data_IF_881926830320
#
_entry.id   IF_881926830320
#
_cell.length_a   1.000
_cell.length_b   1.000
_cell.length_c   1.000
_cell.angle_alpha   90.00
_cell.angle_beta   90.00
_cell.angle_gamma   90.00
#
_symmetry.space_group_name_H-M   'P 1'
#
loop_
_entity.id
_entity.type
_entity.pdbx_description
1 polymer ?
2 non-polymer ?
3 water ?
#
# COMPACT_ATOMS: atom_id res chain seq x y z
N UNK A 4 -22.08 7.75 -7.84
CA UNK A 4 -21.23 6.65 -8.51
C UNK A 4 -19.70 6.85 -8.34
N UNK A 5 -19.32 7.91 -7.63
CA UNK A 5 -17.92 8.14 -7.23
C UNK A 5 -17.72 7.83 -5.76
N UNK A 6 -17.10 6.71 -5.43
CA UNK A 6 -16.98 6.35 -4.04
C UNK A 6 -16.34 7.45 -3.19
N UNK A 7 -15.50 8.30 -3.78
CA UNK A 7 -14.82 9.34 -2.99
C UNK A 7 -15.72 10.37 -2.49
N UNK A 8 -16.90 10.48 -3.06
CA UNK A 8 -17.86 11.41 -2.47
C UNK A 8 -18.29 11.01 -1.05
N UNK A 9 -18.06 9.79 -0.66
CA UNK A 9 -18.36 9.32 0.70
C UNK A 9 -17.21 9.28 1.67
N UNK A 10 -16.04 9.81 1.18
CA UNK A 10 -14.86 9.74 2.03
C UNK A 10 -14.23 11.15 2.18
N UNK A 11 -13.62 11.41 3.34
CA UNK A 11 -12.76 12.56 3.51
C UNK A 11 -11.46 12.36 2.70
N UNK A 12 -11.21 13.26 1.76
CA UNK A 12 -10.07 13.14 0.86
C UNK A 12 -9.63 14.51 0.36
N UNK A 13 -8.41 14.46 -0.20
CA UNK A 13 -7.80 15.67 -0.81
C UNK A 13 -7.12 15.18 -2.11
N UNK A 14 -7.41 15.87 -3.18
CA UNK A 14 -6.67 15.69 -4.45
C UNK A 14 -5.30 16.32 -4.30
N UNK A 15 -4.25 15.53 -4.54
CA UNK A 15 -2.88 15.96 -4.39
C UNK A 15 -2.26 16.28 -5.77
N UNK A 16 -2.33 15.35 -6.68
CA UNK A 16 -1.87 15.58 -8.05
C UNK A 16 -2.96 15.09 -8.97
N UNK A 17 -2.75 15.23 -10.28
CA UNK A 17 -3.78 14.78 -11.18
C UNK A 17 -3.97 13.20 -11.06
N UNK A 18 -2.95 12.52 -10.58
CA UNK A 18 -2.87 11.00 -10.36
C UNK A 18 -3.27 10.58 -8.91
N UNK A 19 -2.82 11.37 -7.90
CA UNK A 19 -2.82 10.92 -6.53
C UNK A 19 -3.81 11.70 -5.75
N UNK A 20 -4.64 10.96 -4.98
CA UNK A 20 -5.55 11.52 -4.02
C UNK A 20 -5.33 10.81 -2.67
N UNK A 21 -5.31 11.59 -1.58
CA UNK A 21 -5.13 11.01 -0.26
C UNK A 21 -6.49 10.95 0.41
N UNK A 22 -6.76 9.81 1.07
CA UNK A 22 -8.06 9.52 1.73
C UNK A 22 -7.74 9.21 3.16
N UNK A 23 -8.59 9.77 4.06
CA UNK A 23 -8.55 9.42 5.48
C UNK A 23 -9.45 8.19 5.64
N UNK A 24 -8.92 7.09 6.08
CA UNK A 24 -9.77 5.92 6.26
C UNK A 24 -8.96 4.63 6.30
N UNK A 25 -9.70 3.57 6.00
CA UNK A 25 -9.20 2.24 6.01
C UNK A 25 -9.00 1.77 4.61
N UNK A 26 -7.76 1.45 4.24
CA UNK A 26 -7.46 1.06 2.87
C UNK A 26 -8.29 -0.09 2.35
N UNK A 27 -8.60 -1.01 3.26
CA UNK A 27 -9.40 -2.22 2.80
C UNK A 27 -10.81 -1.75 2.46
N UNK A 28 -11.38 -0.84 3.25
CA UNK A 28 -12.71 -0.30 2.95
C UNK A 28 -12.72 0.45 1.65
N UNK A 29 -11.67 1.25 1.38
CA UNK A 29 -11.65 1.96 0.17
C UNK A 29 -11.53 1.04 -1.02
N UNK A 30 -10.61 0.07 -0.94
CA UNK A 30 -10.43 -0.86 -2.08
C UNK A 30 -11.74 -1.65 -2.38
N UNK A 31 -12.48 -1.98 -1.35
CA UNK A 31 -13.79 -2.72 -1.58
C UNK A 31 -14.70 -1.93 -2.40
N UNK A 32 -14.59 -0.60 -2.47
CA UNK A 32 -15.40 0.24 -3.35
C UNK A 32 -15.10 0.25 -4.82
N UNK A 33 -13.94 -0.32 -5.22
CA UNK A 33 -13.40 -0.31 -6.54
C UNK A 33 -13.02 -1.69 -6.94
N UNK A 34 -13.98 -2.35 -7.65
CA UNK A 34 -13.70 -3.69 -8.00
C UNK A 34 -12.56 -4.01 -8.88
N UNK A 35 -12.07 -3.02 -9.62
CA UNK A 35 -10.96 -3.25 -10.51
C UNK A 35 -9.64 -2.73 -9.96
N UNK A 36 -9.68 -2.31 -8.74
CA UNK A 36 -8.47 -1.73 -8.10
C UNK A 36 -7.52 -2.85 -7.68
N UNK A 37 -6.23 -2.47 -7.57
CA UNK A 37 -5.23 -3.27 -6.90
C UNK A 37 -4.95 -2.69 -5.51
N UNK A 38 -4.99 -3.50 -4.52
CA UNK A 38 -4.75 -3.08 -3.14
C UNK A 38 -3.32 -3.42 -2.85
N UNK A 39 -2.54 -2.45 -2.35
CA UNK A 39 -1.18 -2.72 -1.91
C UNK A 39 -1.18 -3.13 -0.46
N UNK A 40 -0.40 -4.20 -0.20
CA UNK A 40 0.00 -4.64 1.13
C UNK A 40 1.42 -4.19 1.43
N UNK A 41 1.64 -3.58 2.59
CA UNK A 41 2.98 -3.19 3.03
C UNK A 41 3.52 -4.38 3.79
N UNK A 42 4.35 -5.15 3.06
CA UNK A 42 4.79 -6.47 3.50
C UNK A 42 6.23 -6.45 3.95
N UNK A 43 6.66 -7.60 4.46
CA UNK A 43 8.06 -7.91 4.66
C UNK A 43 8.58 -8.90 3.65
N UNK A 44 9.90 -9.14 3.66
CA UNK A 44 10.55 -9.95 2.64
C UNK A 44 9.96 -11.37 2.56
N UNK A 45 9.39 -11.89 3.65
CA UNK A 45 8.87 -13.27 3.74
C UNK A 45 7.36 -13.39 3.71
N UNK A 46 6.72 -12.22 3.45
CA UNK A 46 5.24 -12.17 3.37
C UNK A 46 4.69 -12.85 4.62
N UNK A 47 5.21 -12.53 5.82
CA UNK A 47 4.67 -12.98 7.11
C UNK A 47 3.88 -11.79 7.66
N UNK A 48 2.56 -11.93 7.57
CA UNK A 48 1.61 -10.80 7.75
C UNK A 48 1.19 -10.77 9.27
N UNK A 49 1.97 -10.00 9.92
CA UNK A 49 1.85 -9.78 11.36
C UNK A 49 0.82 -8.74 11.82
N UNK A 50 1.11 -7.48 11.66
CA UNK A 50 0.79 -6.49 12.72
C UNK A 50 0.16 -5.11 12.40
N UNK A 51 0.40 -4.72 11.19
CA UNK A 51 -0.04 -3.51 10.60
C UNK A 51 -1.11 -3.84 9.58
N UNK A 52 -1.09 -3.13 8.45
CA UNK A 52 -2.04 -3.36 7.42
C UNK A 52 -2.06 -4.83 6.94
N UNK A 53 -0.88 -5.42 6.90
CA UNK A 53 -0.76 -6.80 6.43
C UNK A 53 -1.60 -7.73 7.28
N UNK A 54 -1.54 -7.58 8.59
CA UNK A 54 -2.41 -8.38 9.44
C UNK A 54 -3.86 -8.12 9.24
N UNK A 55 -4.22 -6.88 8.98
CA UNK A 55 -5.62 -6.58 8.69
C UNK A 55 -6.10 -7.17 7.41
N UNK A 56 -5.27 -7.12 6.38
CA UNK A 56 -5.60 -7.70 5.11
C UNK A 56 -5.77 -9.22 5.24
N UNK A 57 -4.85 -9.88 5.92
CA UNK A 57 -4.94 -11.31 6.20
C UNK A 57 -6.22 -11.63 6.98
N UNK A 58 -6.52 -10.84 8.01
CA UNK A 58 -7.75 -11.10 8.77
C UNK A 58 -8.98 -10.92 7.91
N UNK A 59 -9.04 -9.90 7.09
CA UNK A 59 -10.13 -9.66 6.19
C UNK A 59 -10.35 -10.84 5.24
N UNK A 60 -9.28 -11.51 4.85
CA UNK A 60 -9.29 -12.70 3.97
C UNK A 60 -9.53 -13.99 4.68
N UNK A 61 -9.73 -13.95 5.99
CA UNK A 61 -9.86 -15.09 6.86
C UNK A 61 -8.72 -16.05 6.75
N UNK A 62 -7.50 -15.49 6.63
CA UNK A 62 -6.31 -16.31 6.57
C UNK A 62 -5.90 -16.74 5.20
N UNK A 63 -6.66 -16.49 4.17
CA UNK A 63 -6.35 -17.03 2.89
C UNK A 63 -5.06 -16.35 2.32
N UNK A 64 -4.94 -15.07 2.64
CA UNK A 64 -3.74 -14.34 2.21
C UNK A 64 -2.47 -14.96 2.71
N UNK A 65 -2.45 -15.26 4.01
CA UNK A 65 -1.27 -15.95 4.57
C UNK A 65 -1.01 -17.30 3.93
N UNK A 66 -2.05 -18.09 3.69
CA UNK A 66 -1.85 -19.41 3.09
C UNK A 66 -1.22 -19.31 1.73
N UNK A 67 -1.70 -18.34 0.91
CA UNK A 67 -1.17 -18.08 -0.40
C UNK A 67 0.27 -17.65 -0.32
N UNK A 68 0.51 -16.74 0.64
CA UNK A 68 1.85 -16.16 0.82
C UNK A 68 2.84 -17.29 1.22
N UNK A 69 2.40 -18.14 2.13
CA UNK A 69 3.23 -19.34 2.57
C UNK A 69 3.61 -20.12 1.31
N UNK A 70 2.64 -20.42 0.49
CA UNK A 70 2.92 -21.19 -0.71
C UNK A 70 3.90 -20.47 -1.65
N UNK A 71 3.71 -19.13 -1.82
CA UNK A 71 4.51 -18.39 -2.67
C UNK A 71 6.01 -18.44 -2.27
N UNK A 72 6.23 -18.20 -0.98
CA UNK A 72 7.58 -18.20 -0.48
C UNK A 72 8.30 -19.55 -0.59
N UNK A 73 7.56 -20.61 -0.44
CA UNK A 73 8.17 -21.90 -0.58
C UNK A 73 8.43 -22.19 -2.05
N UNK A 74 7.59 -21.70 -2.96
CA UNK A 74 7.89 -21.90 -4.40
C UNK A 74 8.98 -21.07 -4.97
N UNK A 75 9.00 -19.78 -4.53
CA UNK A 75 9.79 -18.77 -5.18
C UNK A 75 10.91 -18.14 -4.34
N UNK A 76 10.88 -18.38 -3.04
CA UNK A 76 11.84 -17.82 -2.13
C UNK A 76 11.43 -16.38 -1.74
N UNK A 77 12.12 -15.85 -0.77
CA UNK A 77 11.78 -14.53 -0.28
C UNK A 77 12.08 -13.41 -1.25
N UNK A 78 11.36 -12.30 -1.06
CA UNK A 78 11.57 -11.07 -1.85
C UNK A 78 12.76 -10.29 -1.33
N UNK A 79 13.33 -9.49 -2.19
CA UNK A 79 14.27 -8.51 -1.72
C UNK A 79 13.54 -7.22 -1.32
N UNK A 80 14.19 -6.43 -0.53
CA UNK A 80 13.63 -5.14 -0.12
C UNK A 80 13.49 -4.30 -1.37
N UNK A 81 12.33 -3.65 -1.61
CA UNK A 81 12.00 -2.93 -2.78
C UNK A 81 11.26 -3.68 -3.87
N UNK A 82 11.22 -5.03 -3.73
CA UNK A 82 10.50 -5.89 -4.69
C UNK A 82 9.01 -5.94 -4.31
N UNK A 83 8.26 -6.36 -5.28
CA UNK A 83 6.79 -6.54 -5.11
C UNK A 83 6.34 -7.77 -5.84
N UNK A 84 5.21 -8.34 -5.43
CA UNK A 84 4.63 -9.47 -6.14
C UNK A 84 3.10 -9.30 -6.13
N UNK A 85 2.51 -9.50 -7.30
CA UNK A 85 1.06 -9.46 -7.48
C UNK A 85 0.45 -10.82 -7.19
N UNK A 86 -0.37 -10.87 -6.21
CA UNK A 86 -1.05 -12.10 -5.78
C UNK A 86 -2.56 -11.93 -5.85
N UNK A 87 -3.31 -12.93 -5.42
CA UNK A 87 -4.72 -12.87 -5.56
C UNK A 87 -5.32 -11.75 -4.75
N UNK A 88 -6.54 -11.37 -5.16
CA UNK A 88 -7.25 -10.31 -4.39
C UNK A 88 -8.16 -10.75 -3.29
N UNK A 89 -8.59 -12.05 -3.29
CA UNK A 89 -9.39 -12.63 -2.23
C UNK A 89 -10.71 -11.88 -1.94
N UNK A 90 -11.28 -11.34 -2.99
CA UNK A 90 -12.50 -10.53 -2.82
C UNK A 90 -12.30 -9.23 -2.07
N UNK A 91 -11.07 -8.84 -1.74
CA UNK A 91 -10.85 -7.51 -1.25
C UNK A 91 -10.60 -6.50 -2.37
N UNK A 92 -10.05 -6.90 -3.51
CA UNK A 92 -9.66 -6.10 -4.65
C UNK A 92 -9.47 -7.02 -5.83
N UNK A 93 -9.18 -6.52 -6.96
CA UNK A 93 -8.87 -7.34 -8.16
C UNK A 93 -7.69 -8.20 -7.90
N UNK A 94 -6.64 -7.62 -7.29
CA UNK A 94 -5.40 -8.31 -6.91
C UNK A 94 -4.84 -7.53 -5.66
N UNK A 95 -3.91 -8.17 -4.96
CA UNK A 95 -3.12 -7.54 -3.90
C UNK A 95 -1.69 -7.53 -4.33
N UNK A 96 -1.10 -6.33 -4.36
CA UNK A 96 0.31 -6.14 -4.71
C UNK A 96 1.04 -6.06 -3.38
N UNK A 97 1.81 -7.08 -3.07
CA UNK A 97 2.59 -7.11 -1.84
C UNK A 97 3.90 -6.42 -2.11
N UNK A 98 4.18 -5.33 -1.42
CA UNK A 98 5.37 -4.49 -1.69
C UNK A 98 6.21 -4.49 -0.42
N UNK A 99 7.50 -4.71 -0.56
CA UNK A 99 8.42 -4.77 0.60
C UNK A 99 9.16 -3.42 0.71
N UNK A 100 8.65 -2.55 1.60
CA UNK A 100 9.34 -1.29 1.84
C UNK A 100 10.59 -1.57 2.67
N UNK A 101 11.51 -0.59 2.62
CA UNK A 101 12.68 -0.57 3.53
C UNK A 101 12.25 -0.43 4.93
N UNK A 102 12.94 -1.18 5.82
CA UNK A 102 12.69 -1.13 7.29
C UNK A 102 13.85 -0.28 7.86
N UNK A 103 13.51 0.89 8.32
CA UNK A 103 14.53 1.86 8.85
C UNK A 103 15.11 1.30 10.11
N UNK A 104 14.36 0.46 10.82
CA UNK A 104 14.87 -0.20 12.04
C UNK A 104 16.09 -1.07 11.73
N UNK A 105 16.11 -1.66 10.54
CA UNK A 105 17.21 -2.51 10.05
C UNK A 105 18.27 -1.67 9.30
N UNK A 106 18.19 -0.32 9.34
CA UNK A 106 18.98 0.58 8.56
C UNK A 106 18.96 0.39 7.07
N UNK A 107 17.81 -0.09 6.55
CA UNK A 107 17.71 -0.24 5.14
C UNK A 107 17.55 1.07 4.38
N UNK A 108 17.85 1.01 3.10
CA UNK A 108 17.94 2.18 2.25
C UNK A 108 16.48 2.71 1.96
N UNK A 109 16.16 3.82 2.54
CA UNK A 109 14.84 4.44 2.39
C UNK A 109 14.51 4.77 0.99
N UNK A 110 15.48 5.13 0.13
CA UNK A 110 15.26 5.39 -1.25
C UNK A 110 14.71 4.22 -2.07
N UNK A 111 14.74 3.01 -1.47
CA UNK A 111 14.09 1.86 -2.11
C UNK A 111 12.59 2.05 -2.18
N UNK A 112 12.05 3.05 -1.50
CA UNK A 112 10.65 3.42 -1.73
C UNK A 112 10.38 3.81 -3.14
N UNK A 113 11.36 4.36 -3.88
CA UNK A 113 11.22 4.65 -5.26
C UNK A 113 10.78 3.42 -6.04
N UNK A 114 11.47 2.30 -5.79
CA UNK A 114 11.13 1.06 -6.49
C UNK A 114 9.76 0.54 -6.08
N UNK A 115 9.48 0.62 -4.80
CA UNK A 115 8.13 0.21 -4.29
C UNK A 115 7.03 0.90 -5.03
N UNK A 116 7.08 2.23 -5.09
CA UNK A 116 6.01 2.95 -5.68
C UNK A 116 5.97 2.86 -7.22
N UNK A 117 7.15 2.78 -7.87
CA UNK A 117 7.16 2.52 -9.26
C UNK A 117 6.41 1.26 -9.73
N UNK A 118 6.47 0.26 -8.87
CA UNK A 118 5.81 -1.09 -9.12
C UNK A 118 4.32 -0.89 -9.24
N UNK A 119 3.77 0.15 -8.63
CA UNK A 119 2.30 0.40 -8.70
C UNK A 119 1.83 0.86 -10.04
N UNK A 120 2.72 1.46 -10.88
CA UNK A 120 2.36 2.04 -12.15
C UNK A 120 1.93 1.04 -13.24
N UNK A 121 2.17 -0.22 -12.93
CA UNK A 121 1.72 -1.26 -13.84
C UNK A 121 0.19 -1.41 -13.92
N UNK A 122 -0.52 -0.82 -12.97
CA UNK A 122 -1.98 -1.07 -12.74
C UNK A 122 -2.72 0.23 -12.91
N UNK A 123 -3.95 0.27 -13.50
CA UNK A 123 -4.57 1.54 -13.81
C UNK A 123 -5.20 2.23 -12.57
N UNK A 124 -5.46 1.46 -11.54
CA UNK A 124 -6.06 2.00 -10.26
C UNK A 124 -5.50 1.22 -9.10
N UNK A 125 -4.82 1.93 -8.18
CA UNK A 125 -4.15 1.37 -7.05
C UNK A 125 -4.63 2.08 -5.72
N UNK A 126 -4.94 1.27 -4.71
CA UNK A 126 -5.21 1.73 -3.39
C UNK A 126 -4.10 1.29 -2.52
N UNK A 127 -3.42 2.25 -1.85
CA UNK A 127 -2.17 1.92 -1.13
C UNK A 127 -2.13 2.63 0.22
N UNK A 128 -1.53 2.01 1.23
CA UNK A 128 -1.08 2.73 2.45
C UNK A 128 0.24 3.46 2.08
N UNK A 129 0.73 4.22 3.06
CA UNK A 129 2.11 4.76 2.98
C UNK A 129 3.07 3.68 3.45
N UNK A 130 3.73 3.14 2.44
CA UNK A 130 4.68 2.04 2.63
C UNK A 130 5.81 2.49 3.58
N UNK A 131 6.16 1.60 4.50
CA UNK A 131 7.24 1.76 5.45
C UNK A 131 6.94 2.81 6.53
N UNK A 132 5.78 3.43 6.53
CA UNK A 132 5.44 4.47 7.54
C UNK A 132 4.96 4.00 8.89
N UNK A 133 4.79 2.75 9.09
CA UNK A 133 4.34 2.28 10.43
C UNK A 133 5.43 1.57 11.16
N UNK A 134 5.29 0.26 11.23
CA UNK A 134 6.28 -0.58 11.93
C UNK A 134 7.72 -0.35 11.40
N UNK A 135 7.89 -0.09 10.11
CA UNK A 135 9.15 0.12 9.48
C UNK A 135 9.82 1.45 9.75
N UNK A 136 9.09 2.34 10.40
CA UNK A 136 9.79 3.53 10.93
C UNK A 136 10.13 4.68 10.03
N UNK A 137 9.61 4.74 8.79
CA UNK A 137 9.88 5.82 7.92
C UNK A 137 8.84 6.92 8.11
N UNK A 138 9.24 8.20 8.15
CA UNK A 138 8.23 9.23 8.38
C UNK A 138 7.17 9.25 7.27
N UNK A 139 5.90 9.47 7.69
CA UNK A 139 4.82 9.48 6.66
C UNK A 139 5.12 10.48 5.56
N UNK A 140 5.60 11.69 5.88
CA UNK A 140 5.89 12.65 4.84
C UNK A 140 6.98 12.23 3.82
N UNK A 141 7.95 11.42 4.32
CA UNK A 141 9.00 10.91 3.45
C UNK A 141 8.38 9.90 2.43
N UNK A 142 7.60 8.96 3.00
CA UNK A 142 6.94 7.94 2.17
C UNK A 142 6.05 8.61 1.13
N UNK A 143 5.24 9.62 1.58
CA UNK A 143 4.37 10.34 0.68
C UNK A 143 5.16 11.07 -0.39
N UNK A 144 6.30 11.67 -0.08
CA UNK A 144 7.13 12.31 -1.06
C UNK A 144 7.58 11.42 -2.21
N UNK A 145 7.97 10.19 -1.86
CA UNK A 145 8.33 9.19 -2.84
C UNK A 145 7.14 8.82 -3.71
N UNK A 146 5.98 8.59 -3.05
CA UNK A 146 4.83 8.23 -3.83
C UNK A 146 4.50 9.31 -4.86
N UNK A 147 4.46 10.56 -4.43
CA UNK A 147 4.10 11.72 -5.27
C UNK A 147 5.06 11.86 -6.49
N UNK A 148 6.31 11.59 -6.19
CA UNK A 148 7.35 11.66 -7.18
C UNK A 148 7.20 10.61 -8.23
N UNK A 149 6.83 9.38 -7.83
CA UNK A 149 6.85 8.22 -8.71
C UNK A 149 5.57 7.87 -9.44
N UNK A 150 4.46 8.31 -8.89
CA UNK A 150 3.15 7.88 -9.44
C UNK A 150 2.92 8.31 -10.84
N UNK A 151 2.52 7.35 -11.69
CA UNK A 151 2.14 7.53 -13.04
C UNK A 151 0.89 6.80 -13.34
N UNK A 152 0.03 6.60 -12.35
CA UNK A 152 -1.24 5.95 -12.54
C UNK A 152 -2.20 6.53 -11.48
N UNK A 153 -3.48 6.08 -11.50
CA UNK A 153 -4.42 6.55 -10.51
C UNK A 153 -4.20 5.84 -9.19
N UNK A 154 -3.83 6.66 -8.16
CA UNK A 154 -3.49 6.15 -6.87
C UNK A 154 -4.35 6.87 -5.82
N UNK A 155 -5.01 6.03 -5.02
CA UNK A 155 -5.65 6.45 -3.79
C UNK A 155 -4.76 6.01 -2.63
N UNK A 156 -4.05 6.94 -1.98
CA UNK A 156 -3.24 6.65 -0.85
C UNK A 156 -4.07 6.92 0.40
N UNK A 157 -4.17 5.90 1.22
CA UNK A 157 -5.09 5.89 2.33
C UNK A 157 -4.36 5.82 3.65
N UNK A 158 -4.71 6.74 4.58
CA UNK A 158 -4.11 6.85 5.86
C UNK A 158 -5.19 6.73 6.95
N UNK A 159 -4.98 5.91 7.95
CA UNK A 159 -6.04 5.68 8.89
C UNK A 159 -6.05 6.67 10.06
N UNK A 160 -4.99 7.43 10.19
CA UNK A 160 -4.87 8.44 11.29
C UNK A 160 -5.22 9.80 10.82
N UNK A 161 -6.16 10.45 11.51
CA UNK A 161 -6.48 11.85 11.22
C UNK A 161 -5.33 12.74 11.41
N UNK A 162 -4.45 12.41 12.35
CA UNK A 162 -3.30 13.20 12.63
C UNK A 162 -2.26 13.11 11.52
N UNK A 163 -2.02 11.91 10.99
CA UNK A 163 -1.19 11.80 9.81
C UNK A 163 -1.83 12.57 8.61
N UNK A 164 -3.13 12.34 8.38
CA UNK A 164 -3.86 12.98 7.32
C UNK A 164 -3.72 14.51 7.31
N UNK A 165 -3.96 15.10 8.46
CA UNK A 165 -3.87 16.54 8.56
C UNK A 165 -2.41 17.01 8.39
N UNK A 166 -1.47 16.23 8.93
CA UNK A 166 -0.02 16.60 8.74
C UNK A 166 0.32 16.67 7.25
N UNK A 167 -0.27 15.85 6.42
CA UNK A 167 0.05 15.79 5.01
C UNK A 167 -0.79 16.69 4.11
N UNK A 168 -1.97 17.11 4.55
CA UNK A 168 -2.91 17.86 3.74
C UNK A 168 -2.98 19.32 4.05
N UNK A 169 -2.65 19.71 5.26
CA UNK A 169 -2.73 21.17 5.62
C UNK A 169 -1.44 21.88 5.19
N UNK A 170 -1.60 22.90 4.35
CA UNK A 170 -0.37 23.51 3.73
C UNK A 170 -0.03 24.90 4.28
X LIG B 1 -5.55 1.61 6.22
X LIG B 1 -4.64 2.62 5.95
X LIG B 1 -3.51 2.85 6.62
X LIG B 1 -3.13 1.91 7.49
X LIG B 1 -3.99 0.75 7.79
X LIG B 1 -5.24 0.63 7.05
X LIG B 1 -6.04 -0.46 7.32
X LIG B 1 -3.37 -0.04 8.76
X LIG B 1 -2.18 0.57 9.03
X LIG B 1 -2.08 1.76 8.36
X LIG B 1 -0.95 2.73 8.29
X LIG B 1 0.08 2.58 9.42
X LIG B 1 -0.34 3.26 10.68
X LIG B 1 1.25 3.18 8.73
X LIG B 1 1.18 4.67 8.69
X LIG B 1 -0.21 2.39 7.10
X LIG B 1 1.23 2.67 7.26
X LIG B 1 2.03 1.47 6.94
X LIG B 1 2.16 0.82 8.23
X LIG B 1 2.48 -0.76 8.43
X LIG B 1 1.31 -1.60 8.10
X LIG B 1 3.05 -0.90 9.86
X LIG B 1 3.56 -0.96 7.28
X LIG B 1 5.20 -0.85 7.23
X LIG B 1 5.70 0.25 8.14
X LIG B 1 5.59 -0.97 5.73
X LIG B 1 5.59 -2.24 8.04
X LIG B 1 5.42 -3.52 7.39
X LIG B 1 4.62 -4.46 9.37
X LIG B 1 2.46 -5.55 9.20
X LIG B 1 3.88 -5.74 9.30
X LIG B 1 4.11 -7.80 8.12
X LIG B 1 4.36 -6.37 7.96
X LIG B 1 6.58 -6.76 8.82
X LIG B 1 5.78 -5.94 7.91
X LIG B 1 5.71 -4.57 8.48
#
# INVERSE_FOLDING_TARGET
GSHMDPLSNFEHKVITECVTIVLGDAIQVAKCYGESVLVNAANTHLKHGGGIAGAINAASKGAVQKESDEYILAKGPLQVGDSVLLQGHSLAKNILHVVGPDARAKQDVSLLSKCYKAMNAYPLVVTPLVSAGIFGVKPAVSFDYLIREAKTRVLVVVNSQDVYKSLTIVD
APR N1 C2 N3 C4 C5 C6 N6 N7 C8 N9 C1' C2' O2' C3' O3' O4' C4' C5' O5' PA O1A O2A O3A PB O1B O2B O5D C5D O4D O1D C1D O2D C2D O3D C3D C4D
#
